data_IF_126697538959
#
_entry.id   IF_126697538959
#
_cell.length_a   1.000
_cell.length_b   1.000
_cell.length_c   1.000
_cell.angle_alpha   90.00
_cell.angle_beta   90.00
_cell.angle_gamma   90.00
#
_symmetry.space_group_name_H-M   'P 1'
#
loop_
_entity.id
_entity.type
_entity.pdbx_description
1 polymer ?
#
# COMPACT_ATOMS: atom_id res chain seq x y z
N UNK A 1 22.40 16.20 -10.13
CA UNK A 1 21.74 16.38 -8.46
C UNK A 1 21.45 15.05 -7.69
N UNK A 2 21.46 15.68 -6.50
CA UNK A 2 21.28 14.63 -5.45
C UNK A 2 20.17 14.49 -5.12
N UNK A 3 19.13 13.59 -4.98
CA UNK A 3 18.27 13.79 -3.91
C UNK A 3 17.56 12.91 -2.80
N UNK A 4 18.08 13.18 -1.83
CA UNK A 4 18.35 13.41 -0.28
C UNK A 4 17.06 13.36 0.49
N UNK A 5 15.96 11.61 0.99
CA UNK A 5 15.13 12.26 1.64
C UNK A 5 14.84 10.94 2.64
N UNK A 6 14.67 10.78 3.80
CA UNK A 6 13.67 9.92 4.18
C UNK A 6 12.66 9.94 5.06
N UNK A 7 11.18 10.40 4.33
CA UNK A 7 10.27 10.29 4.85
C UNK A 7 9.10 9.02 5.25
N UNK A 8 8.19 9.41 6.10
CA UNK A 8 6.90 8.27 5.54
C UNK A 8 7.17 7.65 4.34
N UNK A 9 6.71 5.69 4.60
CA UNK A 9 7.09 5.12 3.23
C UNK A 9 5.73 5.64 1.99
N UNK A 10 4.75 6.10 2.67
CA UNK A 10 3.82 6.74 1.70
C UNK A 10 4.49 7.59 1.32
N UNK A 11 5.04 8.70 1.86
CA UNK A 11 5.23 10.27 0.92
C UNK A 11 6.33 9.46 0.46
N UNK A 12 7.27 9.26 0.54
CA UNK A 12 8.45 8.62 -0.36
C UNK A 12 8.02 7.73 -1.56
N UNK A 13 7.30 7.11 -1.74
CA UNK A 13 6.45 6.53 -2.97
C UNK A 13 5.71 7.55 -3.61
N UNK A 14 4.75 8.69 -2.85
CA UNK A 14 3.99 9.35 -3.96
C UNK A 14 4.98 10.18 -3.97
N UNK A 15 5.95 10.53 -3.04
CA UNK A 15 6.39 12.06 -3.65
C UNK A 15 8.38 11.94 -4.31
N UNK A 16 9.27 11.44 -3.42
CA UNK A 16 10.18 11.50 -3.94
C UNK A 16 10.68 10.27 -4.66
N UNK A 17 10.15 9.31 -4.87
CA UNK A 17 10.46 8.04 -5.80
C UNK A 17 10.27 8.89 -7.57
N UNK A 18 8.88 9.21 -7.33
CA UNK A 18 8.74 9.96 -8.78
C UNK A 18 9.41 11.15 -9.27
N UNK A 19 9.80 12.08 -8.24
CA UNK A 19 10.84 13.08 -8.63
C UNK A 19 12.19 12.62 -9.06
N UNK A 20 12.77 11.65 -8.20
CA UNK A 20 14.03 11.33 -8.90
C UNK A 20 13.84 10.39 -10.24
N UNK A 21 13.01 10.05 -10.58
CA UNK A 21 12.59 9.40 -11.83
C UNK A 21 12.38 10.38 -13.17
N UNK A 22 11.90 11.47 -12.16
CA UNK A 22 11.54 12.80 -13.48
C UNK A 22 13.33 12.98 -13.37
N UNK A 23 13.59 13.50 -12.83
CA UNK A 23 15.58 13.70 -12.78
C UNK A 23 16.29 12.80 -13.60
N UNK A 24 15.72 11.48 -13.11
CA UNK A 24 16.79 10.65 -13.81
C UNK A 24 16.10 10.28 -15.51
N UNK A 25 15.10 10.77 -15.75
CA UNK A 25 14.49 10.58 -17.22
C UNK A 25 15.07 12.00 -17.83
N UNK A 26 15.33 13.45 -17.23
CA UNK A 26 16.14 14.50 -17.53
C UNK A 26 17.97 14.06 -17.83
N UNK A 27 18.46 13.32 -17.66
CA UNK A 27 19.79 13.15 -17.37
C UNK A 27 20.54 13.80 -15.96
N UNK A 28 19.70 14.27 -15.45
CA UNK A 28 19.90 15.39 -14.03
C UNK A 28 20.19 14.56 -12.39
N UNK A 29 19.69 13.46 -12.86
CA UNK A 29 19.76 12.26 -10.99
C UNK A 29 21.51 11.82 -11.19
N UNK A 30 22.32 12.39 -10.14
CA UNK A 30 23.32 11.49 -9.98
C UNK A 30 23.65 10.50 -8.95
N UNK A 31 22.94 11.13 -7.61
CA UNK A 31 22.68 10.45 -6.10
C UNK A 31 21.24 9.88 -5.84
N UNK A 32 21.17 9.13 -5.28
CA UNK A 32 19.99 9.25 -4.55
C UNK A 32 20.54 8.31 -3.22
N UNK A 33 20.12 9.51 -1.97
CA UNK A 33 19.93 8.54 -0.41
C UNK A 33 19.16 9.04 0.41
N UNK A 34 18.86 7.51 0.94
CA UNK A 34 17.43 7.29 1.28
C UNK A 34 17.39 6.20 2.57
N UNK A 35 16.24 5.13 3.07
CA UNK A 35 16.21 4.49 3.96
C UNK A 35 16.65 3.04 3.72
N UNK A 36 17.10 2.45 4.71
CA UNK A 36 17.34 1.11 4.64
C UNK A 36 16.34 0.32 4.01
N UNK A 37 16.75 -0.55 2.84
CA UNK A 37 15.61 -1.42 1.90
C UNK A 37 15.11 -0.63 0.79
N UNK A 38 15.10 0.89 0.75
CA UNK A 38 14.44 1.23 -0.78
C UNK A 38 15.25 1.14 -2.12
N UNK A 39 16.43 0.45 -1.52
CA UNK A 39 17.42 1.02 -3.27
C UNK A 39 16.84 -0.19 -4.33
N UNK A 40 16.11 -0.84 -4.01
CA UNK A 40 15.24 -1.79 -4.96
C UNK A 40 14.46 -0.55 -5.86
N UNK A 41 13.45 0.26 -4.79
CA UNK A 41 12.66 1.16 -5.61
C UNK A 41 13.66 2.19 -6.52
N UNK A 42 14.81 2.50 -6.29
CA UNK A 42 15.52 3.59 -7.18
C UNK A 42 16.62 3.08 -8.22
N UNK A 43 16.12 1.75 -8.71
CA UNK A 43 16.31 1.13 -9.93
C UNK A 43 17.15 1.76 -11.15
N UNK A 44 16.73 2.48 -11.23
CA UNK A 44 16.97 3.45 -12.08
C UNK A 44 18.50 4.34 -12.23
N UNK A 45 18.52 4.45 -10.86
CA UNK A 45 20.22 5.36 -10.35
C UNK A 45 20.89 4.52 -9.88
N UNK A 46 22.15 5.12 -10.77
CA UNK A 46 23.70 3.44 -10.29
C UNK A 46 24.10 4.13 -9.26
N UNK A 47 24.02 5.46 -8.21
CA UNK A 47 24.53 5.42 -6.99
C UNK A 47 23.09 5.81 -6.34
N UNK A 48 23.12 4.33 -5.24
CA UNK A 48 21.61 4.72 -4.41
C UNK A 48 22.71 4.79 -3.20
N UNK A 49 22.88 5.45 -1.70
CA UNK A 49 23.21 5.05 -0.97
C UNK A 49 21.84 4.87 0.41
N UNK A 50 21.75 3.81 1.19
CA UNK A 50 20.89 3.74 2.06
C UNK A 50 21.39 4.41 3.18
N UNK A 51 21.37 5.68 3.46
CA UNK A 51 22.47 6.28 4.75
C UNK A 51 21.44 6.16 5.77
N UNK A 52 20.32 6.34 5.71
CA UNK A 52 19.07 6.48 6.77
C UNK A 52 18.74 5.14 7.27
N UNK A 53 19.48 4.56 8.30
CA UNK A 53 18.78 3.63 9.48
C UNK A 53 17.24 3.71 9.65
N UNK A 54 17.01 4.68 9.92
CA UNK A 54 15.23 4.92 10.32
C UNK A 54 14.66 5.88 9.43
N UNK A 55 12.56 5.91 8.90
CA UNK A 55 12.39 6.89 8.90
C UNK A 55 11.91 7.87 9.68
N UNK A 56 11.69 8.84 9.17
CA UNK A 56 11.08 9.91 10.27
C UNK A 56 9.60 9.87 9.90
N UNK A 57 8.97 10.63 11.01
CA UNK A 57 7.24 10.87 10.74
C UNK A 57 7.23 12.51 10.34
N UNK A 58 8.17 13.12 10.98
CA UNK A 58 8.34 14.76 10.23
C UNK A 58 9.30 14.65 9.38
N UNK A 59 7.92 15.00 8.65
CA UNK A 59 8.36 14.97 7.01
C UNK A 59 9.04 16.50 7.06
N UNK A 60 8.98 17.69 7.66
CA UNK A 60 9.95 18.61 7.70
C UNK A 60 11.28 18.03 7.69
N UNK A 61 12.03 17.24 8.52
CA UNK A 61 13.00 17.10 9.11
C UNK A 61 13.82 16.06 7.89
N UNK A 62 12.70 15.43 7.25
CA UNK A 62 13.26 14.40 5.90
C UNK A 62 13.59 14.74 4.81
N UNK A 63 13.77 15.72 4.96
CA UNK A 63 14.72 16.54 3.13
C UNK A 63 13.89 16.74 2.29
N UNK A 64 12.54 17.03 2.78
CA UNK A 64 11.18 17.24 1.85
C UNK A 64 11.37 18.39 1.48
N UNK A 65 12.30 19.59 2.64
CA UNK A 65 12.20 21.31 1.97
C UNK A 65 13.29 21.33 0.44
N UNK A 66 14.14 20.15 0.41
CA UNK A 66 14.93 20.59 -0.66
C UNK A 66 13.88 19.88 -2.43
N UNK A 67 13.42 19.61 -2.32
CA UNK A 67 12.24 19.57 -3.03
C UNK A 67 11.49 20.53 -3.49
N UNK A 68 11.26 20.32 -4.99
CA UNK A 68 10.77 21.37 -5.59
C UNK A 68 9.82 22.29 -5.10
N UNK A 69 9.64 23.31 -4.88
CA UNK A 69 8.66 24.40 -4.30
C UNK A 69 7.30 23.41 -4.05
N UNK A 70 6.56 23.78 -3.23
CA UNK A 70 5.42 23.57 -2.75
C UNK A 70 4.77 22.05 -2.18
N UNK A 71 5.86 21.54 -1.84
CA UNK A 71 5.61 20.07 -1.57
C UNK A 71 4.64 20.23 -0.01
N UNK A 72 3.49 20.59 -0.34
CA UNK A 72 2.82 20.36 0.80
C UNK A 72 2.27 18.72 0.29
N UNK A 73 2.42 18.17 1.12
CA UNK A 73 1.65 16.54 0.87
C UNK A 73 0.11 17.20 0.64
N UNK A 74 -0.11 16.42 -0.51
CA UNK A 74 -1.10 16.10 -1.52
C UNK A 74 -2.04 16.11 -0.59
N UNK A 75 -2.29 14.98 0.61
CA UNK A 75 -2.89 14.85 1.15
C UNK A 75 -4.07 15.47 2.56
N UNK A 76 -3.06 17.11 2.51
CA UNK A 76 -3.69 18.16 3.23
C UNK A 76 -4.87 18.93 2.64
N UNK A 77 -6.26 18.75 2.97
CA UNK A 77 -7.69 19.53 2.02
C UNK A 77 -7.80 20.40 2.14
N UNK A 78 -7.10 21.33 2.88
CA UNK A 78 -6.85 22.96 3.81
C UNK A 78 -6.41 23.35 3.19
N UNK A 79 -5.21 22.97 2.18
CA UNK A 79 -4.38 23.22 1.49
C UNK A 79 -4.88 23.19 0.00
N UNK A 80 -5.39 24.23 -0.90
CA UNK A 80 -5.50 23.45 -2.34
C UNK A 80 -4.58 22.54 -2.61
N UNK A 81 -5.06 21.46 -3.44
CA UNK A 81 -4.05 21.10 -3.97
C UNK A 81 -2.24 21.06 -4.48
N UNK A 82 -1.29 21.21 -3.63
CA UNK A 82 -0.07 21.79 -3.21
C UNK A 82 0.04 20.72 -4.81
N UNK A 83 0.84 22.32 -5.69
CA UNK A 83 0.76 21.70 -7.16
C UNK A 83 2.16 21.08 -7.31
N UNK A 84 1.88 19.77 -7.29
CA UNK A 84 2.53 18.42 -7.52
C UNK A 84 2.07 18.44 -9.26
N UNK A 85 3.30 18.97 -9.71
CA UNK A 85 2.99 18.93 -11.11
C UNK A 85 3.49 17.44 -11.63
N UNK A 86 2.49 16.59 -11.09
CA UNK A 86 2.23 15.20 -11.59
C UNK A 86 1.82 15.18 -12.93
N UNK A 87 1.85 16.15 -13.75
CA UNK A 87 1.58 16.23 -14.96
C UNK A 87 3.02 16.11 -15.95
N UNK A 88 3.84 16.69 -15.17
CA UNK A 88 5.13 16.75 -15.77
C UNK A 88 5.79 14.95 -15.09
N UNK A 89 5.67 14.70 -14.10
CA UNK A 89 6.35 13.88 -13.52
C UNK A 89 5.20 12.18 -14.25
N UNK A 90 6.50 10.72 -14.44
CA UNK A 90 5.64 9.83 -14.63
C UNK A 90 6.43 8.85 -13.49
N UNK A 91 5.44 7.61 -12.98
CA UNK A 91 6.44 6.81 -11.69
C UNK A 91 7.41 5.91 -12.85
N UNK A 92 8.03 5.13 -12.12
CA UNK A 92 9.00 4.54 -12.31
C UNK A 92 8.18 3.16 -13.14
N UNK A 93 8.85 2.78 -13.93
CA UNK A 93 7.80 1.48 -15.07
C UNK A 93 8.37 0.32 -14.06
N UNK A 94 8.24 0.22 -13.01
CA UNK A 94 8.01 -1.55 -12.32
C UNK A 94 7.67 -2.98 -12.62
N UNK A 95 6.42 -2.69 -13.18
CA UNK A 95 6.11 -3.64 -14.28
C UNK A 95 7.36 -3.92 -15.48
N UNK A 96 7.40 -3.34 -15.89
CA UNK A 96 8.08 -3.67 -16.94
C UNK A 96 9.71 -3.97 -16.76
N UNK A 97 10.24 -3.27 -15.57
CA UNK A 97 11.38 -4.04 -14.78
C UNK A 97 11.69 -5.17 -14.26
N UNK A 98 10.41 -5.17 -13.50
CA UNK A 98 10.23 -6.23 -12.64
C UNK A 98 9.80 -7.82 -12.85
N UNK A 99 8.71 -7.36 -14.05
CA UNK A 99 7.62 -8.50 -14.14
C UNK A 99 8.50 -9.59 -15.21
N UNK A 100 8.28 -10.54 -14.81
CA UNK A 100 7.95 -11.71 -15.72
C UNK A 100 6.41 -12.19 -16.28
N UNK A 101 7.10 -12.47 -17.63
CA UNK A 101 5.81 -13.21 -18.51
C UNK A 101 6.01 -14.58 -17.60
N UNK A 102 4.96 -14.68 -16.52
CA UNK A 102 4.62 -16.05 -16.00
C UNK A 102 3.18 -16.99 -16.71
N UNK A 103 2.54 -16.06 -17.81
CA UNK A 103 1.42 -17.02 -18.09
C UNK A 103 0.41 -16.91 -16.97
N UNK A 104 0.50 -16.27 -15.70
CA UNK A 104 -0.39 -16.48 -14.47
C UNK A 104 -1.39 -15.59 -14.44
N UNK A 105 -2.25 -16.44 -13.62
CA UNK A 105 -3.44 -14.59 -13.32
C UNK A 105 -3.08 -14.32 -12.21
N UNK A 106 -2.96 -13.20 -11.44
CA UNK A 106 -2.47 -13.66 -10.26
C UNK A 106 -3.56 -11.73 -9.61
N UNK A 107 -3.76 -11.91 -7.93
CA UNK A 107 -3.95 -11.12 -7.29
C UNK A 107 -2.97 -10.76 -6.19
N UNK A 108 -2.42 -9.28 -5.81
CA UNK A 108 -2.16 -9.63 -4.60
C UNK A 108 -2.93 -8.56 -3.63
N UNK A 109 -3.32 -9.18 -2.41
CA UNK A 109 -3.92 -9.03 -1.32
C UNK A 109 -2.94 -8.14 -0.28
N UNK A 110 -3.12 -7.07 0.15
CA UNK A 110 -2.45 -6.70 1.09
C UNK A 110 -3.28 -5.89 2.33
N UNK A 111 -2.88 -6.36 3.64
CA UNK A 111 -3.76 -6.10 4.59
C UNK A 111 -2.83 -5.66 6.08
N UNK A 112 -3.48 -4.82 6.95
CA UNK A 112 -2.55 -4.26 7.91
C UNK A 112 -3.83 -4.07 9.11
N UNK A 113 -2.79 -4.38 10.19
CA UNK A 113 -3.46 -4.76 11.96
C UNK A 113 -2.49 -4.31 12.71
N UNK A 114 -3.27 -3.05 13.07
CA UNK A 114 -2.42 -1.89 13.61
C UNK A 114 -2.61 -0.60 14.50
N UNK A 115 -2.39 0.21 15.63
CA UNK A 115 -2.89 1.23 15.75
C UNK A 115 -2.40 2.47 15.37
N UNK A 116 -2.11 2.91 14.36
CA UNK A 116 -1.16 3.66 13.54
C UNK A 116 -2.86 5.29 13.90
N UNK A 117 -3.84 4.95 14.17
CA UNK A 117 -4.84 5.72 14.12
C UNK A 117 -5.85 6.02 15.34
N UNK A 118 -5.01 4.68 16.55
CA UNK A 118 -6.55 4.66 17.34
C UNK A 118 -6.08 3.64 18.48
N UNK A 119 -6.58 3.43 19.12
CA UNK A 119 -6.86 2.42 20.62
C UNK A 119 -6.54 1.13 20.13
N UNK A 120 -7.25 1.03 19.18
CA UNK A 120 -8.16 -0.09 18.56
C UNK A 120 -7.70 -0.31 17.00
N UNK A 121 -7.25 -1.62 16.30
CA UNK A 121 -6.77 -1.63 15.07
C UNK A 121 -8.53 -1.60 14.32
N UNK A 122 -8.32 -0.47 13.27
CA UNK A 122 -8.52 -0.97 12.28
C UNK A 122 -8.78 -0.49 11.01
N UNK A 123 -9.38 -0.70 10.11
CA UNK A 123 -9.33 -0.60 8.44
C UNK A 123 -8.33 -1.74 7.99
N UNK A 124 -8.91 -2.91 8.64
CA UNK A 124 -7.71 -3.99 7.68
C UNK A 124 -9.24 -5.37 7.10
N UNK A 125 -8.72 -6.21 6.89
CA UNK A 125 -9.70 -7.31 6.29
C UNK A 125 -9.53 -8.48 7.43
N UNK A 126 -10.64 -8.64 7.91
CA UNK A 126 -10.89 -9.78 9.02
C UNK A 126 -10.58 -10.96 8.02
N UNK A 127 -11.15 -12.38 9.07
CA UNK A 127 -10.06 -13.33 8.54
C UNK A 127 -11.53 -14.38 7.53
N UNK A 128 -12.49 -13.75 8.18
CA UNK A 128 -13.73 -13.85 7.04
C UNK A 128 -13.76 -13.50 5.50
N UNK A 129 -13.71 -11.89 6.03
CA UNK A 129 -13.58 -11.46 4.45
C UNK A 129 -12.44 -11.98 3.80
N UNK A 130 -11.16 -12.49 4.35
CA UNK A 130 -10.04 -12.89 4.00
C UNK A 130 -10.10 -14.29 3.08
N UNK A 131 -10.94 -15.33 3.62
CA UNK A 131 -11.46 -16.09 3.55
C UNK A 131 -12.27 -16.01 2.24
N UNK A 132 -13.25 -15.20 2.15
CA UNK A 132 -14.42 -15.19 1.20
C UNK A 132 -13.53 -14.52 -0.10
N UNK A 133 -12.89 -13.99 0.43
CA UNK A 133 -11.96 -13.05 -0.75
C UNK A 133 -11.43 -14.45 -1.53
N UNK A 134 -10.16 -14.97 -0.85
CA UNK A 134 -9.50 -16.05 -1.01
C UNK A 134 -10.36 -17.30 -2.28
N UNK A 135 -11.43 -17.72 -1.13
CA UNK A 135 -12.59 -18.34 -2.32
C UNK A 135 -12.71 -18.03 -3.43
N UNK A 136 -13.42 -16.96 -3.52
CA UNK A 136 -14.07 -16.46 -4.82
C UNK A 136 -12.46 -16.36 -6.00
N UNK A 137 -11.27 -15.26 -5.50
CA UNK A 137 -10.39 -15.36 -6.24
C UNK A 137 -10.04 -16.17 -7.28
N UNK A 138 -9.71 -17.15 -6.06
CA UNK A 138 -9.21 -19.06 -6.40
C UNK A 138 -10.38 -19.59 -7.25
N UNK A 139 -11.72 -19.56 -7.39
CA UNK A 139 -12.59 -19.98 -7.86
C UNK A 139 -12.51 -19.34 -9.20
N UNK A 140 -12.10 -18.49 -9.45
CA UNK A 140 -12.20 -17.74 -10.41
C UNK A 140 -10.77 -17.72 -11.61
N UNK A 141 -9.92 -19.02 -10.72
CA UNK A 141 -8.27 -19.42 -11.31
C UNK A 141 -7.45 -18.49 -10.72
N UNK A 142 -7.64 -17.61 -10.46
CA UNK A 142 -6.15 -16.68 -10.10
C UNK A 142 -5.62 -17.38 -8.76
N UNK A 143 -4.37 -17.28 -8.66
CA UNK A 143 -3.14 -17.37 -7.93
C UNK A 143 -3.32 -16.21 -6.89
N UNK A 144 -3.15 -16.28 -5.48
CA UNK A 144 -3.32 -15.32 -4.41
C UNK A 144 -1.97 -14.79 -3.56
N UNK A 145 -1.76 -13.95 -3.72
CA UNK A 145 -0.40 -13.78 -2.91
C UNK A 145 -1.21 -12.50 -1.78
N UNK A 146 -0.91 -13.27 -0.20
CA UNK A 146 -1.69 -12.78 0.78
C UNK A 146 -0.54 -12.14 1.45
N UNK A 147 -0.20 -10.50 1.58
CA UNK A 147 0.53 -10.10 2.32
C UNK A 147 0.21 -9.00 3.37
N UNK A 148 0.57 -9.21 4.53
CA UNK A 148 0.49 -8.56 5.92
C UNK A 148 1.57 -7.76 6.57
N UNK A 149 0.92 -6.67 6.52
CA UNK A 149 2.19 -5.70 7.18
C UNK A 149 2.31 -5.42 8.10
N UNK A 150 3.94 -5.81 8.75
CA UNK A 150 4.46 -5.88 9.86
C UNK A 150 5.17 -5.44 10.51
N UNK A 151 5.98 -5.40 11.98
CA UNK A 151 6.50 -5.10 11.89
C UNK A 151 8.33 -5.09 12.05
N UNK A 152 8.52 -5.60 10.90
CA UNK A 152 9.86 -5.69 10.09
C UNK A 152 10.11 -4.89 9.87
N UNK A 153 11.76 -4.11 10.46
CA UNK A 153 12.31 -3.54 10.13
C UNK A 153 13.46 -3.06 8.27
N UNK A 154 13.43 -4.13 8.11
CA UNK A 154 13.08 -4.38 6.78
C UNK A 154 12.47 -4.30 5.77
N UNK A 155 11.34 -3.98 6.12
CA UNK A 155 10.46 -2.99 5.21
C UNK A 155 9.99 -1.55 5.11
N UNK A 156 10.22 -1.30 6.07
CA UNK A 156 9.80 0.38 6.51
C UNK A 156 10.87 1.34 7.34
N UNK A 157 11.92 0.68 7.75
CA UNK A 157 12.85 1.15 7.87
C UNK A 157 12.58 1.91 9.34
N UNK A 158 11.43 2.06 10.07
CA UNK A 158 10.87 2.54 10.87
C UNK A 158 11.77 2.58 12.92
N UNK A 159 11.55 3.61 13.51
CA UNK A 159 12.05 3.46 14.43
C UNK A 159 11.37 2.65 15.03
N UNK A 160 12.26 1.27 15.82
CA UNK A 160 11.52 0.16 16.69
C UNK A 160 10.49 0.46 17.99
N UNK A 161 10.91 1.58 18.66
CA UNK A 161 9.98 2.21 19.69
C UNK A 161 8.80 2.82 19.02
N UNK A 162 8.40 3.13 17.98
CA UNK A 162 7.53 3.41 17.34
C UNK A 162 6.82 2.67 16.77
N UNK A 163 7.62 1.31 15.55
CA UNK A 163 7.06 0.38 15.36
C UNK A 163 6.39 -0.41 16.73
N UNK A 164 6.77 -0.61 17.93
CA UNK A 164 6.45 -1.01 18.85
C UNK A 164 5.29 -0.62 19.85
N UNK A 165 5.09 0.33 19.16
CA UNK A 165 4.10 1.28 19.77
C UNK A 165 2.48 1.38 18.90
N UNK A 166 2.46 1.23 17.37
CA UNK A 166 1.71 1.17 16.50
C UNK A 166 1.38 -0.83 16.66
N UNK A 167 2.40 -1.52 16.27
CA UNK A 167 2.18 -3.23 16.62
C UNK A 167 1.75 -3.56 17.93
N UNK A 168 1.62 -3.14 18.66
CA UNK A 168 1.85 -3.47 20.78
C UNK A 168 0.70 -4.72 20.69
N UNK A 169 0.48 -6.09 20.88
CA UNK A 169 -0.78 -6.49 21.11
C UNK A 169 -1.03 -6.87 19.77
N UNK A 170 -0.38 -6.29 18.76
CA UNK A 170 -1.47 -7.27 17.25
C UNK A 170 -0.92 -7.40 16.48
N UNK A 171 -0.16 -8.81 16.85
CA UNK A 171 0.80 -9.75 16.05
C UNK A 171 -0.27 -10.71 15.33
N UNK A 172 -1.37 -11.25 15.57
CA UNK A 172 -1.93 -11.68 14.51
C UNK A 172 -3.70 -11.75 14.63
N UNK A 173 -4.73 -11.47 13.74
CA UNK A 173 -5.89 -11.39 13.63
C UNK A 173 -6.37 -13.02 13.12
N UNK A 174 -6.78 -13.44 14.25
CA UNK A 174 -7.55 -14.48 14.99
C UNK A 174 -9.17 -14.55 14.80
N UNK A 175 -9.50 -15.82 14.19
CA UNK A 175 -10.79 -16.43 14.22
C UNK A 175 -10.93 -17.61 14.56
N UNK A 176 -12.44 -18.36 14.70
CA UNK A 176 -12.76 -19.61 14.83
C UNK A 176 -13.81 -19.29 13.46
N UNK A 177 -12.70 -20.47 12.29
CA UNK A 177 -13.58 -20.75 10.83
C UNK A 177 -14.17 -21.86 11.05
N UNK A 178 -15.47 -22.19 10.26
CA UNK A 178 -16.32 -23.29 10.40
C UNK A 178 -15.34 -24.01 9.63
N UNK A 179 -15.42 -25.68 9.94
CA UNK A 179 -14.61 -26.59 9.43
C UNK A 179 -13.14 -26.73 9.71
N UNK A 180 -12.13 -25.18 10.04
CA UNK A 180 -10.90 -25.53 10.09
C UNK A 180 -9.99 -25.17 11.56
N UNK A 181 -11.10 -24.30 12.45
CA UNK A 181 -11.07 -24.44 13.70
C UNK A 181 -10.29 -22.77 14.00
N UNK A 182 -9.90 -22.33 15.40
CA UNK A 182 -9.30 -21.58 15.40
C UNK A 182 -8.07 -21.44 14.49
N UNK A 183 -7.84 -20.27 14.20
CA UNK A 183 -6.13 -19.68 12.94
C UNK A 183 -6.38 -18.24 13.09
N UNK A 184 -4.68 -18.14 12.11
CA UNK A 184 -4.43 -16.60 12.32
C UNK A 184 -4.60 -16.15 11.09
N UNK A 185 -4.81 -15.16 10.96
CA UNK A 185 -4.77 -14.54 9.26
C UNK A 185 -3.60 -15.19 8.06
N UNK A 186 -2.15 -15.18 9.02
CA UNK A 186 -1.21 -15.65 8.51
C UNK A 186 -1.11 -17.29 8.32
N UNK A 187 -1.83 -17.91 8.96
CA UNK A 187 -1.56 -19.71 8.88
C UNK A 187 -3.09 -20.18 7.66
N UNK A 188 -4.23 -18.80 7.46
CA UNK A 188 -5.03 -19.35 6.58
C UNK A 188 -4.79 -19.59 4.92
N UNK A 189 -3.85 -18.97 4.37
CA UNK A 189 -3.24 -19.33 3.06
C UNK A 189 -2.82 -20.74 3.20
N UNK A 190 -2.37 -21.65 3.93
CA UNK A 190 -1.94 -22.70 4.38
C UNK A 190 -3.23 -24.02 4.31
N UNK A 191 -4.19 -23.57 4.28
CA UNK A 191 -5.62 -24.26 4.14
C UNK A 191 -6.27 -24.26 2.84
N UNK A 192 -5.82 -23.14 2.17
CA UNK A 192 -6.12 -22.85 0.77
C UNK A 192 -5.28 -23.24 -0.36
N UNK A 193 -6.05 -23.70 -1.31
CA UNK A 193 -5.06 -23.80 -2.53
C UNK A 193 -4.68 -22.78 -3.14
N UNK A 194 -3.74 -22.57 -3.73
CA UNK A 194 -3.49 -21.43 -5.05
C UNK A 194 -3.32 -19.78 -3.80
N UNK A 195 -3.16 -19.84 -2.68
CA UNK A 195 -2.63 -18.92 -1.97
C UNK A 195 -1.72 -18.70 -1.60
N UNK A 196 -0.46 -17.96 -1.07
CA UNK A 196 0.47 -18.26 -0.81
C UNK A 196 0.70 -16.63 0.25
N UNK A 197 1.38 -16.94 1.56
CA UNK A 197 1.69 -16.01 2.24
C UNK A 197 3.00 -15.48 1.46
N UNK A 198 2.43 -14.21 1.27
CA UNK A 198 4.01 -13.18 0.75
C UNK A 198 5.23 -13.68 1.55
N UNK A 199 4.99 -13.87 2.68
CA UNK A 199 6.50 -13.70 3.17
C UNK A 199 7.27 -14.87 3.38
N UNK A 200 6.55 -16.29 2.64
CA UNK A 200 7.46 -17.64 2.07
C UNK A 200 7.74 -16.89 0.59
N UNK A 201 7.92 -15.97 0.19
CA UNK A 201 8.47 -15.98 -0.91
C UNK A 201 9.87 -15.16 -0.79
N UNK A 202 9.66 -14.27 0.33
CA UNK A 202 10.90 -13.63 0.61
C UNK A 202 12.13 -14.13 0.78
N UNK A 203 13.18 -14.08 0.22
CA UNK A 203 14.35 -14.69 0.09
C UNK A 203 15.06 -13.88 0.74
N UNK A 204 15.89 -13.01 0.05
CA UNK A 204 17.14 -11.96 0.44
C UNK A 204 16.63 -11.21 0.49
N UNK A 205 15.71 -10.11 0.00
CA UNK A 205 15.43 -8.48 0.12
C UNK A 205 14.15 -8.30 -0.16
N UNK A 206 13.69 -7.86 1.16
CA UNK A 206 11.50 -7.97 0.91
C UNK A 206 11.56 -6.80 0.19
N UNK A 207 11.78 -5.73 -0.13
CA UNK A 207 11.51 -4.59 -1.10
C UNK A 207 11.52 -5.23 -2.57
N UNK A 208 12.55 -5.96 -2.68
CA UNK A 208 12.95 -6.29 -4.17
C UNK A 208 11.84 -7.83 -4.71
N UNK A 209 11.69 -8.75 -3.73
CA UNK A 209 10.44 -9.84 -3.59
C UNK A 209 9.08 -9.05 -3.63
N UNK A 210 8.74 -8.04 -3.05
CA UNK A 210 7.64 -7.13 -3.17
C UNK A 210 7.65 -6.92 -4.51
N UNK A 211 8.40 -6.17 -5.16
CA UNK A 211 8.33 -5.53 -6.45
C UNK A 211 8.21 -6.43 -7.43
N UNK A 212 8.89 -7.46 -7.44
CA UNK A 212 8.91 -8.47 -8.39
C UNK A 212 7.85 -9.29 -8.36
N UNK A 213 7.11 -9.69 -7.56
CA UNK A 213 5.67 -9.89 -6.99
C UNK A 213 4.26 -9.47 -7.64
N UNK A 214 4.67 -8.12 -7.60
CA UNK A 214 3.70 -7.37 -7.77
C UNK A 214 3.70 -7.00 -9.46
N UNK A 215 4.82 -6.74 -9.91
CA UNK A 215 5.16 -6.87 -11.10
C UNK A 215 4.18 -7.78 -11.82
N UNK A 216 4.17 -8.72 -11.60
CA UNK A 216 3.04 -9.93 -12.31
C UNK A 216 1.98 -10.17 -11.70
N UNK A 217 1.85 -9.19 -10.87
CA UNK A 217 -0.05 -8.74 -10.82
C UNK A 217 -0.66 -7.77 -11.62
N UNK A 218 -2.53 -8.12 -12.08
CA UNK A 218 -2.94 -7.23 -12.91
C UNK A 218 -3.81 -6.86 -11.53
N UNK A 219 -4.33 -7.10 -10.49
CA UNK A 219 -5.30 -6.62 -9.61
C UNK A 219 -4.60 -6.72 -7.74
N UNK A 220 -5.25 -5.86 -7.13
CA UNK A 220 -4.66 -5.59 -6.17
C UNK A 220 -5.35 -5.38 -5.05
N UNK A 221 -5.64 -5.66 -4.13
CA UNK A 221 -6.44 -5.35 -3.05
C UNK A 221 -5.90 -5.09 -1.97
N UNK A 222 -6.05 -4.02 -1.78
CA UNK A 222 -5.44 -2.96 -0.69
C UNK A 222 -6.26 -2.24 0.55
N UNK A 223 -5.93 -2.46 2.06
CA UNK A 223 -5.93 -1.23 2.84
C UNK A 223 -5.30 0.19 2.39
N UNK A 224 -6.35 1.11 2.35
CA UNK A 224 -5.38 2.42 2.10
C UNK A 224 -4.64 2.57 2.91
N UNK A 225 -3.44 3.25 2.34
CA UNK A 225 -2.30 3.28 3.01
C UNK A 225 -0.81 3.65 2.24
N UNK A 226 -0.09 3.16 2.41
CA UNK A 226 1.84 2.87 1.42
C UNK A 226 1.49 2.02 0.79
N UNK A 227 0.93 1.22 1.35
CA UNK A 227 0.66 -0.31 0.63
C UNK A 227 -0.20 -0.03 -1.01
N UNK A 228 -1.11 0.73 -0.62
CA UNK A 228 -2.02 1.20 -1.63
C UNK A 228 -1.45 1.95 -2.87
N UNK A 229 -0.67 2.94 -2.17
CA UNK A 229 0.19 3.70 -3.14
C UNK A 229 1.25 2.59 -4.09
N UNK A 230 2.12 2.42 -3.19
CA UNK A 230 2.26 1.02 -4.02
C UNK A 230 2.25 0.13 -4.96
N UNK A 231 0.91 -0.40 -4.86
CA UNK A 231 0.19 -1.06 -5.40
C UNK A 231 -0.43 -0.53 -6.97
N UNK A 232 -0.37 0.60 -6.83
CA UNK A 232 -1.02 1.63 -7.88
C UNK A 232 0.15 1.88 -9.17
N UNK A 233 1.34 1.66 -8.78
CA UNK A 233 2.43 1.89 -9.65
C UNK A 233 2.59 0.37 -10.61
N UNK A 234 1.70 -0.29 -10.29
CA UNK A 234 2.07 -1.39 -11.50
C UNK A 234 0.97 -1.69 -12.80
N UNK A 235 -0.32 -0.73 -12.64
CA UNK A 235 -1.12 -0.50 -13.64
C UNK A 235 -2.36 -1.24 -12.76
N UNK A 236 -2.99 -1.78 -14.07
CA UNK A 236 -3.80 -2.52 -13.29
C UNK A 236 -5.44 -2.20 -12.89
N UNK A 237 -5.64 -3.03 -11.87
CA UNK A 237 -7.31 -2.49 -11.01
C UNK A 237 -6.64 -2.44 -9.85
N UNK A 238 -6.83 -1.59 -8.77
CA UNK A 238 -6.41 -1.59 -7.45
C UNK A 238 -7.85 -1.25 -7.13
N UNK A 239 -8.04 -2.14 -6.11
CA UNK A 239 -9.68 -1.49 -5.04
C UNK A 239 -8.70 -1.65 -4.10
N UNK A 240 -9.15 -0.08 -3.47
CA UNK A 240 -8.36 0.57 -2.18
C UNK A 240 -9.73 0.55 -0.97
N UNK A 241 -9.40 -0.11 0.09
CA UNK A 241 -10.68 -0.40 0.92
C UNK A 241 -10.23 0.84 1.73
N UNK A 242 -11.23 1.62 1.91
CA UNK A 242 -11.07 3.19 2.47
C UNK A 242 -12.03 3.15 4.12
N UNK A 243 -11.10 2.95 5.31
CA UNK A 243 -12.11 3.05 5.77
C UNK A 243 -12.22 4.18 7.20
N UNK A 244 -10.60 4.90 7.00
CA UNK A 244 -10.84 5.98 8.20
C UNK A 244 -9.35 7.07 7.73
N UNK A 245 -9.44 7.79 7.68
CA UNK A 245 -8.70 9.64 8.23
C UNK A 245 -8.75 10.19 6.59
N UNK A 246 -7.71 10.91 5.96
CA UNK A 246 -7.32 12.06 5.37
C UNK A 246 -7.94 11.06 3.52
N UNK A 247 -7.80 10.12 3.64
CA UNK A 247 -8.04 8.98 2.21
C UNK A 247 -9.94 9.03 2.08
N UNK A 248 -10.41 9.54 3.52
CA UNK A 248 -12.14 9.32 2.94
C UNK A 248 -12.78 10.93 2.93
N UNK A 249 -11.90 11.79 2.14
CA UNK A 249 -11.60 12.90 1.40
C UNK A 249 -12.54 13.03 0.38
N UNK A 250 -13.08 13.71 -0.14
CA UNK A 250 -13.67 13.83 -2.05
C UNK A 250 -12.70 13.84 -3.00
N UNK A 251 -11.70 14.70 -2.38
CA UNK A 251 -10.20 14.70 -3.68
C UNK A 251 -9.11 13.47 -3.46
N UNK A 252 -9.16 12.31 -2.56
CA UNK A 252 -7.87 11.67 -1.73
C UNK A 252 -8.04 10.95 -3.28
N UNK A 253 -9.00 10.40 -4.35
CA UNK A 253 -8.95 9.73 -5.38
C UNK A 253 -9.64 10.38 -6.43
N UNK A 254 -9.49 11.99 -5.84
CA UNK A 254 -10.36 12.66 -7.42
C UNK A 254 -9.28 12.90 -8.75
N UNK A 255 -9.71 13.16 -9.59
CA UNK A 255 -9.10 13.84 -10.93
C UNK A 255 -7.65 14.20 -10.98
N UNK A 256 -7.39 15.15 -9.46
CA UNK A 256 -6.14 15.71 -9.13
C UNK A 256 -5.29 14.80 -8.42
N UNK A 257 -5.81 13.75 -8.03
CA UNK A 257 -4.48 13.21 -6.93
C UNK A 257 -3.96 12.48 -7.58
N UNK A 258 -2.83 12.05 -6.79
CA UNK A 258 -1.60 10.93 -6.79
C UNK A 258 -2.57 10.06 -7.68
N UNK A 259 -3.24 9.20 -7.45
CA UNK A 259 -3.62 8.26 -8.02
C UNK A 259 -4.60 8.05 -9.67
N UNK A 260 -5.09 9.19 -9.95
CA UNK A 260 -5.39 9.48 -11.00
C UNK A 260 -4.33 10.20 -12.18
N UNK A 261 -3.61 10.61 -11.54
CA UNK A 261 -2.72 11.53 -12.37
C UNK A 261 -1.37 10.73 -12.59
N UNK A 262 -0.09 9.52 -11.43
CA UNK A 262 0.66 9.92 -11.25
C UNK A 262 0.39 8.48 -11.88
N UNK A 263 0.03 7.39 -11.07
CA UNK A 263 0.21 5.69 -11.20
C UNK A 263 -0.20 5.32 -12.43
N UNK A 264 -1.54 5.91 -12.89
CA UNK A 264 -2.07 4.98 -14.24
C UNK A 264 -2.84 3.82 -14.24
N UNK A 265 -2.90 3.17 -13.11
CA UNK A 265 -3.64 2.46 -12.47
C UNK A 265 -5.22 2.61 -12.38
N UNK A 266 -6.63 1.77 -12.62
CA UNK A 266 -7.92 1.85 -12.92
C UNK A 266 -8.01 2.14 -11.34
N UNK A 267 -7.68 2.77 -10.28
CA UNK A 267 -8.10 2.96 -8.85
C UNK A 267 -9.61 2.95 -8.48
N UNK A 268 -9.91 1.90 -7.78
CA UNK A 268 -11.79 1.59 -7.30
C UNK A 268 -11.52 1.78 -5.89
N UNK A 269 -11.82 3.25 -5.22
CA UNK A 269 -12.08 2.97 -3.57
C UNK A 269 -13.51 2.74 -3.67
N UNK A 270 -13.49 1.95 -2.53
CA UNK A 270 -14.52 1.48 -1.26
C UNK A 270 -14.55 1.97 -0.04
N UNK A 271 -15.55 2.91 0.02
CA UNK A 271 -15.97 3.17 1.51
C UNK A 271 -17.11 2.44 2.17
N UNK A 272 -16.27 1.70 3.54
CA UNK A 272 -16.98 0.74 4.07
C UNK A 272 -17.68 1.46 5.36
N UNK A 273 -18.07 3.05 5.06
CA UNK A 273 -18.51 4.01 6.34
C UNK A 273 -19.81 3.93 6.30
N UNK A 274 -20.61 4.46 7.13
CA UNK A 274 -21.71 5.27 7.26
C UNK A 274 -21.22 6.69 7.51
N UNK A 275 -22.11 7.71 7.53
CA UNK A 275 -22.43 9.12 7.65
C UNK A 275 -21.90 10.19 6.55
N UNK A 276 -21.21 11.15 7.01
CA UNK A 276 -20.54 12.16 5.74
C UNK A 276 -19.54 12.24 6.32
N UNK A 277 -18.82 11.76 5.07
CA UNK A 277 -16.93 11.59 5.15
C UNK A 277 -16.85 13.25 5.20
N UNK A 278 -17.52 13.85 4.95
CA UNK A 278 -16.93 15.64 5.13
C UNK A 278 -16.55 16.04 6.43
N UNK A 279 -16.86 15.08 7.09
CA UNK A 279 -16.85 15.65 8.63
C UNK A 279 -16.06 15.02 9.92
N UNK A 280 -15.25 14.09 9.34
CA UNK A 280 -14.47 13.24 9.99
C UNK A 280 -15.30 12.60 11.38
N UNK A 281 -16.66 12.84 11.17
CA UNK A 281 -17.95 11.67 12.15
C UNK A 281 -18.37 10.99 11.35
N UNK A 282 -17.41 9.66 11.03
CA UNK A 282 -18.19 8.13 10.83
C UNK A 282 -18.00 7.43 11.53
N UNK A 283 -19.01 6.22 10.54
CA UNK A 283 -18.94 4.98 11.80
C UNK A 283 -18.97 4.10 10.57
N UNK A 284 -18.01 2.54 11.09
CA UNK A 284 -18.08 1.73 10.50
C UNK A 284 -19.49 1.02 10.11
N UNK A 285 -19.75 0.74 9.26
CA UNK A 285 -20.60 -0.35 8.60
C UNK A 285 -20.36 -1.79 9.68
N UNK A 286 -21.47 -1.88 10.57
CA UNK A 286 -21.70 -2.82 11.40
C UNK A 286 -22.72 -3.72 10.72
N UNK A 287 -22.65 -4.90 10.54
CA UNK A 287 -23.68 -6.03 10.15
C UNK A 287 -24.57 -6.26 11.60
N UNK A 288 -25.68 -7.06 11.09
CA UNK A 288 -26.41 -7.66 12.42
C UNK A 288 -25.91 -8.15 13.28
N UNK A 289 -24.82 -8.79 13.46
CA UNK A 289 -24.21 -9.81 14.58
C UNK A 289 -23.10 -8.93 15.00
N UNK A 290 -22.93 -7.22 14.56
CA UNK A 290 -21.99 -6.58 15.17
C UNK A 290 -20.54 -6.25 14.77
N UNK A 291 -19.94 -7.29 13.94
CA UNK A 291 -18.89 -7.60 13.10
C UNK A 291 -19.11 -6.26 11.95
N UNK A 292 -17.74 -6.10 11.23
CA UNK A 292 -17.89 -5.31 10.12
C UNK A 292 -17.98 -5.85 8.98
N UNK A 293 -18.99 -4.91 8.13
CA UNK A 293 -20.03 -5.51 6.78
C UNK A 293 -18.56 -5.17 5.61
N UNK A 294 -18.54 -5.82 5.16
CA UNK A 294 -17.52 -6.60 4.05
C UNK A 294 -18.29 -6.54 2.48
N UNK A 295 -19.68 -6.38 2.82
CA UNK A 295 -20.46 -6.79 1.40
C UNK A 295 -19.97 -5.74 0.43
N UNK A 296 -20.08 -4.34 0.43
CA UNK A 296 -19.67 -3.63 -0.20
C UNK A 296 -18.01 -3.72 -1.34
N UNK A 297 -17.32 -4.33 -0.31
CA UNK A 297 -15.86 -4.45 -0.95
C UNK A 297 -15.98 -5.99 -1.91
N UNK A 298 -16.75 -7.19 -1.20
CA UNK A 298 -17.17 -8.18 -1.61
C UNK A 298 -17.60 -8.29 -3.18
N UNK A 299 -18.74 -6.81 -3.84
CA UNK A 299 -19.23 -6.67 -4.62
C UNK A 299 -18.86 -6.30 -5.73
N UNK A 300 -17.71 -5.28 -4.97
CA UNK A 300 -16.91 -4.31 -6.12
C UNK A 300 -15.93 -5.27 -6.17
N UNK A 301 -15.29 -6.37 -5.78
CA UNK A 301 -14.42 -7.44 -6.27
C UNK A 301 -15.29 -8.32 -7.05
N UNK A 302 -16.35 -8.71 -6.80
CA UNK A 302 -16.94 -9.49 -7.98
C UNK A 302 -17.26 -8.70 -9.17
N UNK A 303 -17.30 -7.51 -9.29
CA UNK A 303 -17.52 -6.45 -10.55
C UNK A 303 -16.62 -6.58 -11.31
N UNK A 304 -15.47 -6.01 -10.45
CA UNK A 304 -13.88 -5.68 -11.52
C UNK A 304 -13.34 -6.66 -11.43
N UNK A 305 -13.11 -7.95 -10.87
CA UNK A 305 -12.01 -8.88 -11.03
C UNK A 305 -13.06 -10.29 -11.41
N UNK A 306 -12.85 -10.82 -12.48
CA UNK A 306 -13.86 -12.34 -13.31
C UNK A 306 -12.69 -12.99 -13.83
#
# INVERSE_FOLDING_TARGET
MIVKANPEFGIELALVVPYAYHLHTQGKLDTVITSKGMKPFYYFCDDVREEFEERTIDNGAAGLNELPNNWIHGINPEVEPAVLNYDEWTPPPYKEHYGLDTGKKSVFISNKFNLEHGEEPYGFFDIQCLYDMFSYLTSCGYEVIYKRATNRESEFAIDQNEMNSIYQGFDDIKANIEGIGIISDRDLPKYMNNVTLFDDLVQDNYNETQLRVMANCDYFISVCGGNSILSSYFGGTMISYVHKGKELRPNYFGENSYFRKLSGANVVPVYDVIGKVNTMTYHHKINETGKQDYTGLMETIKNEIK
#
